data_IF_147732587629
#
_entry.id   IF_147732587629
#
_cell.length_a   1.000
_cell.length_b   1.000
_cell.length_c   1.000
_cell.angle_alpha   90.00
_cell.angle_beta   90.00
_cell.angle_gamma   90.00
#
_symmetry.space_group_name_H-M   'P 1'
#
loop_
_entity.id
_entity.type
_entity.pdbx_description
1 polymer ?
#
# COMPACT_ATOMS: atom_id res chain seq x y z
N UNK A 1 -19.29 -8.70 3.41
CA UNK A 1 -20.14 -9.88 2.58
C UNK A 1 -19.67 -10.32 1.90
N UNK A 2 -19.88 -11.51 1.76
CA UNK A 2 -19.74 -12.59 0.44
C UNK A 2 -21.25 -12.15 -0.49
N UNK A 3 -20.85 -11.66 -1.87
CA UNK A 3 -21.59 -11.40 -2.92
C UNK A 3 -21.67 -12.71 -3.96
N UNK A 4 -22.75 -12.74 -4.66
CA UNK A 4 -22.28 -13.45 -5.97
C UNK A 4 -21.61 -12.44 -6.78
N UNK A 5 -20.68 -12.85 -7.38
CA UNK A 5 -19.66 -12.12 -8.51
C UNK A 5 -20.38 -10.99 -9.63
N UNK A 6 -21.59 -11.84 -10.03
CA UNK A 6 -22.49 -11.67 -11.66
C UNK A 6 -23.60 -10.64 -11.02
N UNK A 7 -24.23 -10.65 -10.18
CA UNK A 7 -25.49 -9.92 -9.21
C UNK A 7 -25.22 -9.62 -8.53
N UNK A 8 -23.82 -9.14 -7.72
CA UNK A 8 -24.04 -8.79 -6.35
C UNK A 8 -24.95 -8.81 -5.23
N UNK A 9 -25.57 -10.62 -5.56
CA UNK A 9 -26.87 -11.18 -4.55
C UNK A 9 -25.77 -11.49 -3.72
N UNK A 10 -26.23 -10.99 -1.83
CA UNK A 10 -25.33 -11.37 -0.77
C UNK A 10 -26.00 -12.78 -0.74
N UNK A 11 -24.68 -13.93 -0.73
CA UNK A 11 -24.73 -14.97 0.04
C UNK A 11 -23.99 -15.57 1.18
N UNK A 12 -23.58 -14.67 1.89
CA UNK A 12 -23.01 -14.95 3.60
C UNK A 12 -22.60 -13.38 4.23
N UNK A 13 -23.10 -13.00 5.29
CA UNK A 13 -22.88 -11.90 5.98
C UNK A 13 -22.00 -12.55 7.35
N UNK A 14 -21.29 -11.70 7.74
CA UNK A 14 -19.87 -12.22 8.79
C UNK A 14 -19.99 -11.08 9.73
N UNK A 15 -20.72 -11.21 10.98
CA UNK A 15 -19.63 -10.40 11.69
C UNK A 15 -18.27 -10.45 12.62
N UNK A 16 -17.50 -9.15 12.35
CA UNK A 16 -16.03 -9.24 12.99
C UNK A 16 -16.10 -9.12 14.33
N UNK A 17 -17.15 -8.77 15.02
CA UNK A 17 -17.42 -8.48 16.53
C UNK A 17 -16.44 -9.86 17.08
N UNK A 18 -15.30 -9.18 18.39
CA UNK A 18 -14.68 -10.69 18.91
C UNK A 18 -13.61 -9.90 19.74
N UNK A 19 -12.96 -10.91 19.90
CA UNK A 19 -12.07 -10.79 21.07
C UNK A 19 -10.41 -9.92 20.19
N UNK A 20 -10.04 -8.97 21.59
CA UNK A 20 -8.59 -8.24 20.68
C UNK A 20 -7.70 -9.55 20.63
N UNK A 21 -6.40 -9.15 20.12
CA UNK A 21 -5.21 -10.29 19.86
C UNK A 21 -3.95 -10.55 20.73
N UNK A 22 -4.31 -9.21 21.87
CA UNK A 22 -3.29 -8.91 23.15
C UNK A 22 -3.99 -8.90 24.15
N UNK A 23 -5.40 -8.67 24.62
CA UNK A 23 -5.68 -8.72 25.86
C UNK A 23 -6.73 -9.81 26.10
N UNK A 24 -7.61 -10.40 24.88
CA UNK A 24 -8.49 -11.08 24.59
C UNK A 24 -9.77 -10.67 25.48
N UNK A 25 -10.00 -9.37 25.13
CA UNK A 25 -10.59 -8.26 25.57
C UNK A 25 -12.10 -8.60 24.61
N UNK A 26 -13.00 -8.34 24.94
CA UNK A 26 -14.44 -7.72 23.62
C UNK A 26 -14.52 -6.76 23.28
N UNK A 27 -14.52 -6.75 21.56
CA UNK A 27 -14.54 -5.80 20.90
C UNK A 27 -15.40 -5.09 20.08
N UNK A 28 -16.67 -4.11 20.69
CA UNK A 28 -17.83 -4.31 20.10
C UNK A 28 -18.21 -3.73 18.45
N UNK A 29 -16.99 -2.58 17.79
CA UNK A 29 -16.52 -1.95 16.70
C UNK A 29 -16.10 -2.69 15.98
N UNK A 30 -14.95 -4.01 15.93
CA UNK A 30 -14.00 -4.27 15.30
C UNK A 30 -14.22 -4.14 13.76
N UNK A 31 -13.91 -3.06 12.79
CA UNK A 31 -13.73 -2.69 11.10
C UNK A 31 -12.73 -3.40 10.33
N UNK A 32 -13.28 -3.47 9.31
CA UNK A 32 -12.74 -4.43 8.08
C UNK A 32 -11.83 -3.04 7.80
N UNK A 33 -10.53 -3.39 7.88
CA UNK A 33 -9.88 -2.18 7.25
C UNK A 33 -9.56 -2.43 5.59
N UNK A 34 -8.70 -3.67 4.90
CA UNK A 34 -8.18 -4.08 3.90
C UNK A 34 -8.95 -5.62 3.66
N UNK A 35 -9.15 -5.84 2.36
CA UNK A 35 -9.74 -7.30 1.34
C UNK A 35 -8.99 -7.08 0.57
N UNK A 36 -7.81 -8.54 0.76
CA UNK A 36 -7.20 -9.02 -0.54
C UNK A 36 -7.53 -10.52 -1.20
N UNK A 37 -7.55 -10.62 -2.20
CA UNK A 37 -8.04 -12.67 -2.89
C UNK A 37 -6.32 -12.59 -2.37
N UNK A 38 -6.68 -13.96 -2.01
CA UNK A 38 -5.88 -15.06 -1.78
C UNK A 38 -4.97 -15.52 -3.77
N UNK A 39 -3.86 -16.15 -4.02
CA UNK A 39 -3.65 -16.58 -5.24
C UNK A 39 -3.04 -18.39 -4.74
N UNK A 40 -2.89 -18.83 -3.31
CA UNK A 40 -3.10 -19.93 -3.33
C UNK A 40 -3.66 -20.72 -2.80
N UNK A 41 -4.82 -20.15 -2.73
CA UNK A 41 -6.49 -21.00 -2.41
C UNK A 41 -7.46 -20.16 -2.76
N UNK A 42 -8.68 -20.82 -2.52
CA UNK A 42 -9.89 -20.14 -3.14
C UNK A 42 -10.14 -19.16 -1.66
N UNK A 43 -9.59 -18.51 -1.92
CA UNK A 43 -9.91 -17.44 0.10
C UNK A 43 -9.67 -15.95 -0.18
N UNK A 44 -10.39 -15.16 0.32
CA UNK A 44 -10.75 -14.06 0.59
C UNK A 44 -9.69 -13.53 2.26
N UNK A 45 -8.47 -12.56 2.43
CA UNK A 45 -7.28 -12.39 3.00
C UNK A 45 -8.24 -10.97 3.68
N UNK A 46 -8.55 -10.86 5.05
CA UNK A 46 -9.22 -9.61 5.65
C UNK A 46 -8.47 -9.63 6.66
N UNK A 47 -8.54 -8.17 6.85
CA UNK A 47 -8.00 -7.22 7.74
C UNK A 47 -8.82 -7.08 9.06
N UNK A 48 -9.27 -7.49 9.92
CA UNK A 48 -10.35 -7.16 11.19
C UNK A 48 -8.97 -5.86 12.40
N UNK A 49 -9.29 -4.68 12.00
CA UNK A 49 -8.61 -3.20 12.66
C UNK A 49 -8.52 -3.29 13.84
N UNK A 50 -9.10 -3.28 14.71
CA UNK A 50 -9.24 -3.37 15.95
C UNK A 50 -8.69 -4.24 17.21
N UNK A 51 -9.25 -5.43 16.51
CA UNK A 51 -8.97 -6.65 17.25
C UNK A 51 -7.70 -7.68 16.90
N UNK A 52 -7.27 -7.02 16.02
CA UNK A 52 -5.38 -6.95 15.16
C UNK A 52 -5.32 -8.49 14.76
N UNK A 53 -6.77 -8.90 13.98
CA UNK A 53 -7.24 -10.63 13.46
C UNK A 53 -6.84 -10.42 11.75
N UNK A 54 -6.56 -11.52 11.41
CA UNK A 54 -6.82 -12.06 10.15
C UNK A 54 -7.27 -12.90 9.63
N UNK A 55 -8.55 -12.74 8.97
CA UNK A 55 -9.30 -13.59 8.61
C UNK A 55 -8.82 -14.32 7.08
N UNK A 56 -8.79 -15.83 6.74
CA UNK A 56 -8.22 -16.13 5.44
C UNK A 56 -10.15 -16.48 5.56
N UNK A 57 -10.56 -16.18 4.68
CA UNK A 57 -12.13 -16.84 4.59
C UNK A 57 -12.27 -17.61 3.03
N UNK A 58 -11.94 -18.74 3.45
CA UNK A 58 -12.66 -20.29 2.38
C UNK A 58 -13.90 -20.02 1.23
N UNK A 59 -14.17 -19.64 0.53
CA UNK A 59 -15.35 -19.52 -0.14
C UNK A 59 -15.56 -20.55 -0.82
N UNK A 60 -15.00 -21.85 -0.84
CA UNK A 60 -15.16 -22.55 -1.90
C UNK A 60 -16.71 -23.42 -1.28
N UNK A 61 -16.69 -23.12 -0.17
CA UNK A 61 -18.13 -23.54 0.19
C UNK A 61 -18.80 -23.12 1.25
N UNK A 62 -19.96 -22.12 0.61
CA UNK A 62 -20.67 -21.05 1.09
C UNK A 62 -21.39 -22.02 2.80
N UNK A 63 -21.87 -23.17 2.52
CA UNK A 63 -22.99 -23.62 3.18
C UNK A 63 -22.05 -23.70 4.78
N UNK A 64 -20.98 -24.59 4.33
CA UNK A 64 -20.17 -24.75 5.73
C UNK A 64 -18.57 -24.11 5.30
N UNK A 65 -18.79 -22.84 5.39
CA UNK A 65 -17.98 -21.32 5.70
C UNK A 65 -16.42 -22.11 6.80
N UNK A 66 -15.21 -22.45 5.94
CA UNK A 66 -14.15 -22.49 6.55
C UNK A 66 -13.38 -21.05 6.94
N UNK A 67 -13.25 -21.05 7.87
CA UNK A 67 -12.24 -19.59 8.72
C UNK A 67 -11.23 -19.66 9.35
N UNK A 68 -10.03 -19.54 8.90
CA UNK A 68 -8.40 -19.41 9.40
C UNK A 68 -8.41 -17.99 10.44
N UNK A 69 -8.33 -17.94 11.63
CA UNK A 69 -8.09 -16.83 11.69
C UNK A 69 -6.80 -16.84 12.47
N UNK A 70 -6.32 -15.59 12.24
CA UNK A 70 -4.58 -15.43 12.55
C UNK A 70 -4.62 -14.25 12.75
N UNK A 71 -3.98 -14.66 14.92
CA UNK A 71 -3.01 -13.31 15.36
C UNK A 71 -2.26 -12.80 14.85
N UNK A 72 -2.08 -11.27 14.36
CA UNK A 72 -1.01 -10.60 14.12
C UNK A 72 -0.91 -9.36 15.34
N UNK A 73 -1.44 -7.77 14.86
CA UNK A 73 -1.38 -7.39 15.63
C UNK A 73 -2.35 -6.11 15.81
N UNK A 74 -2.71 -5.45 16.72
CA UNK A 74 -3.87 -4.24 16.83
C UNK A 74 -3.99 -3.04 15.49
N UNK A 75 -4.98 -2.13 15.28
CA UNK A 75 -4.61 -1.90 14.50
C UNK A 75 -4.52 -1.85 12.77
N UNK A 76 -4.56 -3.14 12.44
CA UNK A 76 -4.51 -3.53 11.18
C UNK A 76 -4.89 -2.58 10.26
N UNK A 77 -4.11 -2.15 8.86
CA UNK A 77 -5.14 -1.00 8.15
C UNK A 77 -5.03 -2.03 6.74
N UNK A 78 -3.87 -1.48 5.62
CA UNK A 78 -3.56 -1.69 4.31
C UNK A 78 -2.39 -2.74 4.37
N UNK A 79 -2.11 -2.98 3.13
CA UNK A 79 -0.79 -4.09 2.85
C UNK A 79 -1.50 -4.78 1.18
N UNK A 80 -0.77 -5.48 1.19
CA UNK A 80 -0.16 -6.03 -0.28
C UNK A 80 0.78 -7.23 -0.32
N UNK A 81 0.58 -7.94 -1.56
CA UNK A 81 1.20 -9.14 -1.86
C UNK A 81 2.57 -8.68 -1.95
N UNK A 82 3.68 -9.54 -1.73
CA UNK A 82 5.09 -9.90 -2.27
C UNK A 82 4.97 -9.98 -3.89
N UNK A 83 5.93 -10.18 -4.44
CA UNK A 83 6.29 -10.06 -5.96
C UNK A 83 5.92 -11.56 -6.54
N UNK A 84 5.99 -12.67 -5.92
CA UNK A 84 5.39 -13.73 -5.64
C UNK A 84 4.08 -14.25 -5.57
N UNK A 85 3.59 -12.83 -4.88
CA UNK A 85 2.14 -13.06 -4.15
C UNK A 85 1.54 -14.27 -3.59
N UNK A 86 2.15 -14.82 -2.70
CA UNK A 86 2.20 -16.07 -1.64
C UNK A 86 2.31 -15.47 -0.33
N UNK A 87 3.12 -14.17 -0.01
CA UNK A 87 2.67 -13.59 1.00
C UNK A 87 2.41 -12.39 0.98
N UNK A 88 1.25 -12.11 2.13
CA UNK A 88 0.53 -10.89 2.69
C UNK A 88 1.51 -9.84 3.50
N UNK A 89 1.63 -8.14 3.04
CA UNK A 89 2.50 -8.13 3.94
C UNK A 89 1.23 -6.73 4.29
N UNK A 90 1.12 -6.34 5.68
CA UNK A 90 0.00 -5.48 6.40
C UNK A 90 0.79 -4.79 7.16
N UNK A 91 0.35 -3.31 7.39
CA UNK A 91 0.26 -1.89 8.35
C UNK A 91 -0.60 -2.78 9.46
N UNK A 92 -0.25 -2.86 10.66
CA UNK A 92 -0.69 -2.97 11.81
C UNK A 92 0.02 -0.96 12.54
N UNK A 93 -1.13 0.17 11.69
CA UNK A 93 -0.29 1.29 11.54
C UNK A 93 0.13 1.77 12.89
N UNK A 94 -0.90 1.96 14.01
CA UNK A 94 -0.62 2.60 15.24
C UNK A 94 0.15 1.65 15.76
N UNK A 95 0.32 0.64 15.93
CA UNK A 95 1.18 -0.83 16.68
C UNK A 95 2.51 -0.54 16.21
N UNK A 96 2.92 0.05 15.04
CA UNK A 96 4.38 0.23 14.15
C UNK A 96 4.93 -1.28 13.86
N UNK A 97 3.71 -1.95 12.77
CA UNK A 97 4.57 -3.38 12.90
C UNK A 97 3.63 -3.38 11.21
N UNK A 98 4.59 -4.45 10.54
CA UNK A 98 4.48 -5.15 9.30
C UNK A 98 4.32 -6.52 9.98
N UNK A 99 3.32 -7.03 9.92
CA UNK A 99 2.46 -8.63 10.02
C UNK A 99 3.14 -9.17 8.28
N UNK A 100 3.48 -10.57 8.55
CA UNK A 100 3.64 -11.13 6.81
C UNK A 100 2.80 -12.48 7.27
N UNK A 101 2.13 -12.57 6.55
CA UNK A 101 0.69 -13.96 6.10
C UNK A 101 1.59 -14.59 5.19
N UNK A 102 2.30 -15.83 5.53
CA UNK A 102 2.18 -17.04 4.48
C UNK A 102 0.83 -17.43 3.80
N UNK A 103 0.11 -16.95 2.96
CA UNK A 103 -1.01 -17.27 2.30
C UNK A 103 -1.59 -18.93 2.43
N UNK A 104 -0.33 -19.32 1.66
CA UNK A 104 0.22 -20.95 1.40
C UNK A 104 -0.18 -21.69 2.60
N UNK A 105 0.60 -21.95 3.56
CA UNK A 105 0.52 -21.87 4.54
C UNK A 105 -0.73 -22.08 5.57
N UNK A 106 -1.15 -20.76 5.54
CA UNK A 106 -2.32 -19.81 6.10
C UNK A 106 -1.06 -19.52 7.63
N UNK A 107 -0.52 -18.88 7.53
CA UNK A 107 0.52 -18.44 9.33
C UNK A 107 0.74 -17.23 8.82
N UNK A 108 1.30 -16.75 10.04
CA UNK A 108 1.79 -15.43 10.17
C UNK A 108 3.73 -16.08 10.37
N UNK A 109 3.92 -15.28 9.43
CA UNK A 109 5.36 -16.19 9.31
C UNK A 109 6.54 -14.81 9.97
N UNK A 110 6.21 -13.85 10.07
CA UNK A 110 6.43 -12.62 11.04
C UNK A 110 5.84 -10.78 11.51
N UNK A 111 6.31 -11.15 11.94
CA UNK A 111 5.84 -9.21 12.54
C UNK A 111 7.14 -8.89 12.49
N UNK A 112 7.18 -7.90 11.32
CA UNK A 112 8.34 -6.98 11.31
C UNK A 112 8.24 -5.70 12.05
N UNK A 113 8.90 -4.89 12.84
CA UNK A 113 8.96 -3.24 13.59
C UNK A 113 9.43 -2.63 12.45
N UNK A 114 8.46 -1.34 11.70
CA UNK A 114 8.69 -0.46 11.32
C UNK A 114 8.78 0.47 12.25
N UNK A 115 9.41 2.01 11.80
CA UNK A 115 9.85 3.16 12.88
C UNK A 115 8.61 3.66 13.08
N UNK A 116 7.55 4.22 12.36
CA UNK A 116 6.81 5.18 12.76
C UNK A 116 5.28 5.19 11.78
N UNK A 117 4.30 4.58 12.27
CA UNK A 117 2.66 4.89 11.16
C UNK A 117 2.92 4.46 9.98
N UNK A 118 3.61 3.02 8.80
CA UNK A 118 3.73 2.43 8.20
C UNK A 118 2.45 3.07 7.45
N UNK A 119 2.47 3.41 6.03
CA UNK A 119 1.04 3.19 5.09
C UNK A 119 1.44 2.68 3.78
N UNK A 120 1.14 1.48 3.70
CA UNK A 120 1.78 1.36 1.92
C UNK A 120 0.92 1.35 1.17
N UNK A 121 -0.25 1.60 1.12
CA UNK A 121 -1.60 1.22 0.31
C UNK A 121 -1.33 -0.59 0.25
N UNK A 122 -1.06 -0.85 -1.41
CA UNK A 122 -0.42 -1.87 -1.16
C UNK A 122 0.83 -2.47 -1.16
N UNK A 123 2.17 -1.29 -1.03
CA UNK A 123 3.39 -1.63 -1.10
C UNK A 123 4.11 -1.37 -2.46
N UNK A 124 5.18 -1.38 -2.59
CA UNK A 124 6.02 -1.42 -3.78
C UNK A 124 6.87 -2.78 -3.75
N UNK A 125 6.84 -3.46 -5.10
CA UNK A 125 7.87 -4.26 -4.81
C UNK A 125 8.92 -4.32 -5.96
N UNK A 126 10.31 -4.58 -5.42
CA UNK A 126 11.59 -4.36 -6.49
C UNK A 126 12.67 -5.49 -6.19
N UNK A 127 12.88 -5.73 -7.31
CA UNK A 127 14.37 -6.97 -6.73
C UNK A 127 15.51 -5.50 -6.60
N UNK A 128 16.27 -5.55 -5.15
CA UNK A 128 16.79 -4.38 -4.52
C UNK A 128 18.64 -5.22 -5.06
N UNK A 129 19.05 -4.33 -5.38
CA UNK A 129 20.53 -4.60 -5.75
C UNK A 129 21.63 -5.12 -5.44
N UNK A 130 21.01 -5.46 -4.17
CA UNK A 130 21.94 -6.09 -3.35
C UNK A 130 21.36 -6.77 -2.29
N UNK A 131 19.87 -6.41 -1.63
CA UNK A 131 18.92 -7.67 -0.72
C UNK A 131 18.14 -8.40 -1.82
N UNK A 132 18.00 -8.49 -2.95
CA UNK A 132 16.81 -9.22 -3.75
C UNK A 132 15.71 -8.63 -3.79
N UNK A 133 14.65 -9.63 -3.91
CA UNK A 133 13.17 -9.14 -3.73
C UNK A 133 12.73 -8.32 -2.54
N UNK A 134 12.18 -7.42 -2.41
CA UNK A 134 11.74 -6.45 -1.01
C UNK A 134 10.55 -6.04 -1.63
N UNK A 135 9.67 -5.85 -0.52
CA UNK A 135 8.29 -5.24 -0.34
C UNK A 135 8.42 -3.85 0.09
N UNK A 136 8.36 -2.72 0.09
CA UNK A 136 8.54 -1.35 0.19
C UNK A 136 6.83 -0.86 0.75
N UNK A 137 6.90 0.06 2.13
CA UNK A 137 6.22 0.65 2.66
C UNK A 137 6.78 2.10 3.01
N UNK A 138 6.27 3.20 2.63
CA UNK A 138 6.15 4.86 3.11
C UNK A 138 5.99 4.88 4.44
N UNK A 139 5.79 6.08 5.19
CA UNK A 139 5.12 6.07 6.31
C UNK A 139 4.40 7.18 6.59
N UNK A 140 3.75 7.79 7.12
CA UNK A 140 2.46 8.84 7.48
C UNK A 140 3.48 9.56 8.41
N UNK A 141 3.80 8.71 9.81
CA UNK A 141 4.42 9.44 10.57
C UNK A 141 5.95 9.99 10.58
N UNK A 142 6.76 10.12 9.81
CA UNK A 142 8.61 10.11 9.38
C UNK A 142 8.58 10.20 7.99
N UNK A 143 9.88 10.42 7.60
CA UNK A 143 11.12 10.37 6.51
C UNK A 143 10.30 9.21 5.98
N UNK A 144 10.24 8.12 6.63
CA UNK A 144 11.09 6.96 6.67
C UNK A 144 10.36 6.16 5.54
N UNK A 145 11.04 5.52 4.25
CA UNK A 145 10.21 4.30 3.23
C UNK A 145 11.36 2.63 4.15
N UNK A 146 10.46 1.97 4.78
CA UNK A 146 11.22 0.96 4.92
C UNK A 146 10.83 -0.48 3.89
N UNK A 147 12.11 -0.99 3.86
CA UNK A 147 12.37 -1.94 2.91
C UNK A 147 12.51 -3.29 3.74
N UNK A 148 11.61 -4.39 3.25
CA UNK A 148 11.65 -5.97 3.95
C UNK A 148 11.82 -6.36 2.93
N UNK A 149 12.66 -7.65 3.35
CA UNK A 149 12.78 -8.67 2.34
C UNK A 149 12.11 -9.63 2.03
N UNK A 150 11.92 -10.20 0.87
CA UNK A 150 10.12 -11.37 1.11
C UNK A 150 10.94 -12.52 0.22
N UNK A 151 12.00 -12.83 0.22
CA UNK A 151 12.70 -14.70 -0.49
C UNK A 151 13.42 -15.42 0.61
N UNK A 152 12.45 -15.92 1.39
CA UNK A 152 12.81 -16.93 2.24
C UNK A 152 13.60 -18.24 1.31
N UNK A 153 13.48 -18.12 0.38
CA UNK A 153 14.52 -19.16 -0.45
C UNK A 153 16.07 -18.80 -0.83
N UNK A 154 15.80 -18.05 -1.87
CA UNK A 154 16.82 -17.22 -2.16
C UNK A 154 17.71 -16.32 -1.16
N UNK A 155 17.15 -15.92 -0.14
CA UNK A 155 17.48 -14.62 0.17
C UNK A 155 17.46 -14.77 1.43
N UNK A 156 17.59 -16.08 2.33
CA UNK A 156 17.42 -16.48 3.59
C UNK A 156 17.52 -15.58 5.05
N UNK A 157 18.63 -14.71 4.15
CA UNK A 157 19.69 -14.23 5.38
C UNK A 157 18.43 -12.60 5.72
N UNK A 158 17.94 -11.93 5.03
CA UNK A 158 17.32 -10.84 4.50
C UNK A 158 15.83 -11.25 4.66
N UNK A 159 15.31 -12.19 4.37
CA UNK A 159 13.54 -12.52 4.30
C UNK A 159 12.84 -11.79 5.99
N UNK A 160 11.87 -11.44 5.72
CA UNK A 160 11.43 -11.09 6.77
C UNK A 160 12.00 -9.92 8.20
N UNK A 161 13.29 -9.03 7.43
CA UNK A 161 13.94 -8.43 8.20
C UNK A 161 13.12 -7.53 7.42
N UNK A 162 13.69 -5.80 8.40
CA UNK A 162 14.43 -4.28 7.57
C UNK A 162 15.73 -4.32 6.97
N UNK A 163 15.80 -4.12 5.82
CA UNK A 163 16.87 -4.44 5.08
C UNK A 163 17.54 -3.44 4.68
N UNK A 164 16.83 -2.39 4.36
CA UNK A 164 17.45 -0.66 3.93
C UNK A 164 16.11 0.23 4.52
N UNK A 165 16.55 1.13 4.78
CA UNK A 165 15.16 2.45 4.91
C UNK A 165 16.14 3.51 4.36
N UNK A 166 15.06 3.86 3.77
CA UNK A 166 15.48 5.17 3.07
C UNK A 166 14.39 6.71 2.78
N UNK A 167 14.58 7.72 2.83
CA UNK A 167 14.42 9.24 2.98
C UNK A 167 13.27 9.26 1.99
N UNK A 168 12.14 9.68 1.99
CA UNK A 168 11.09 10.76 0.93
C UNK A 168 11.32 12.22 1.26
N UNK A 169 10.71 12.61 0.67
CA UNK A 169 10.88 14.33 1.19
C UNK A 169 10.23 14.81 2.16
N UNK A 170 9.52 13.92 3.43
CA UNK A 170 9.44 14.17 4.67
C UNK A 170 8.46 13.44 5.29
N UNK A 171 7.80 13.68 5.98
CA UNK A 171 6.66 12.56 6.48
C UNK A 171 4.74 12.58 5.48
N UNK A 172 3.67 12.41 5.98
CA UNK A 172 2.50 12.49 5.29
C UNK A 172 2.33 11.57 3.72
N UNK A 173 3.35 10.81 3.60
CA UNK A 173 3.55 9.91 2.36
C UNK A 173 2.24 8.91 2.93
N UNK A 174 0.82 8.78 1.72
CA UNK A 174 0.25 7.30 1.79
C UNK A 174 0.44 6.88 0.62
N UNK A 175 1.31 6.90 -0.42
CA UNK A 175 1.82 5.60 -1.59
C UNK A 175 3.10 5.74 -1.75
N UNK A 176 3.71 4.39 -1.98
CA UNK A 176 4.86 4.49 -2.55
C UNK A 176 4.25 3.42 -3.83
N UNK A 177 5.25 3.11 -4.52
CA UNK A 177 4.65 2.81 -6.10
C UNK A 177 5.88 2.62 -6.80
N UNK A 178 6.03 1.37 -7.75
CA UNK A 178 7.07 0.87 -8.60
C UNK A 178 6.09 -0.34 -10.14
N UNK A 179 6.53 -0.48 -11.00
CA UNK A 179 6.31 -1.75 -11.85
C UNK A 179 7.31 -2.61 -12.06
N UNK A 180 6.87 -3.98 -12.53
CA UNK A 180 8.17 -4.81 -12.97
C UNK A 180 8.91 -4.19 -13.70
N UNK A 181 7.97 -3.46 -15.17
CA UNK A 181 9.11 -3.04 -16.12
C UNK A 181 9.76 -1.34 -16.09
N UNK A 182 9.42 -0.54 -14.93
CA UNK A 182 9.76 0.74 -14.55
C UNK A 182 11.10 0.27 -13.25
N UNK A 183 12.41 1.18 -13.89
CA UNK A 183 12.93 1.25 -13.06
C UNK A 183 13.07 2.18 -11.93
N UNK A 184 11.93 2.82 -11.74
CA UNK A 184 11.98 3.97 -10.89
C UNK A 184 10.62 3.80 -9.55
N UNK A 185 10.90 4.21 -8.08
CA UNK A 185 10.14 4.02 -7.17
C UNK A 185 9.91 5.22 -6.67
N UNK A 186 8.39 5.27 -6.73
CA UNK A 186 7.93 6.66 -6.59
C UNK A 186 7.14 7.02 -5.30
N UNK A 187 7.35 7.87 -4.70
CA UNK A 187 6.76 8.14 -3.26
C UNK A 187 5.85 9.54 -3.15
N UNK A 188 4.77 9.61 -2.65
CA UNK A 188 3.83 10.91 -2.56
C UNK A 188 3.97 11.42 -1.17
N UNK A 189 3.65 12.56 -1.03
CA UNK A 189 3.95 13.17 0.70
C UNK A 189 2.50 13.68 0.62
N UNK A 190 1.28 13.61 0.48
CA UNK A 190 0.25 14.28 0.13
C UNK A 190 -0.30 15.83 1.53
N UNK A 191 0.19 14.32 2.85
CA UNK A 191 -0.27 15.01 3.88
C UNK A 191 0.50 15.77 4.71
N UNK A 192 1.42 16.18 3.78
CA UNK A 192 2.58 16.73 4.87
C UNK A 192 2.42 18.62 4.39
N UNK A 193 2.40 19.10 5.80
CA UNK A 193 2.10 20.39 5.43
C UNK A 193 2.87 21.74 4.82
N UNK A 194 4.16 21.25 4.47
CA UNK A 194 4.43 22.05 3.42
C UNK A 194 4.04 22.01 2.25
N UNK A 195 3.39 23.20 1.42
CA UNK A 195 3.04 23.12 -0.40
C UNK A 195 3.54 21.94 -0.79
N UNK A 196 4.94 22.71 -0.80
CA UNK A 196 6.53 22.31 -1.81
C UNK A 196 6.39 20.68 -1.94
N UNK A 197 6.19 20.14 -1.17
CA UNK A 197 6.35 18.86 -0.84
C UNK A 197 5.06 17.78 -1.15
N UNK A 198 3.74 18.62 -0.31
CA UNK A 198 2.63 18.19 -1.13
C UNK A 198 2.14 18.00 -2.59
N UNK A 199 2.64 19.00 -2.88
CA UNK A 199 2.62 19.53 -4.59
C UNK A 199 3.56 18.54 -5.53
N UNK A 200 4.77 17.54 -4.82
CA UNK A 200 5.27 16.84 -5.71
C UNK A 200 5.19 16.03 -4.93
N UNK A 201 6.29 14.75 -5.85
CA UNK A 201 6.98 13.26 -5.88
C UNK A 201 8.27 13.52 -5.89
N UNK A 202 8.39 12.38 -4.98
CA UNK A 202 9.71 11.97 -4.77
C UNK A 202 10.37 10.76 -5.93
N UNK A 203 10.91 10.72 -6.76
CA UNK A 203 11.28 9.35 -7.74
C UNK A 203 12.88 9.09 -7.36
N UNK A 204 13.03 7.95 -7.21
CA UNK A 204 14.46 6.73 -6.71
C UNK A 204 14.43 6.45 -8.30
N UNK A 205 16.00 5.87 -8.57
CA UNK A 205 15.89 4.98 -9.54
C UNK A 205 16.34 3.81 -8.39
N UNK A 206 15.42 2.94 -8.85
CA UNK A 206 16.19 1.33 -8.11
C UNK A 206 17.24 0.76 -8.77
N UNK A 207 18.09 1.40 -9.76
CA UNK A 207 19.33 0.37 -10.29
C UNK A 207 20.13 1.48 -9.30
N UNK A 208 20.45 2.55 -8.95
CA UNK A 208 20.82 3.22 -7.72
C UNK A 208 20.30 4.35 -6.96
N UNK A 209 19.86 3.66 -5.37
CA UNK A 209 19.14 4.12 -4.85
C UNK A 209 20.28 4.93 -3.29
N UNK A 210 20.97 4.62 -4.06
CA UNK A 210 22.46 5.93 -3.04
C UNK A 210 22.24 6.99 -3.49
N UNK A 211 22.10 7.18 -4.79
CA UNK A 211 22.32 8.62 -5.79
C UNK A 211 21.13 9.50 -4.99
N UNK A 212 20.26 9.11 -3.85
CA UNK A 212 18.81 9.65 -3.39
C UNK A 212 17.97 9.95 -4.49
N UNK A 213 16.93 10.88 -4.31
CA UNK A 213 15.88 11.13 -5.36
C UNK A 213 15.60 12.47 -6.34
N UNK A 214 15.04 12.40 -6.93
CA UNK A 214 14.44 13.44 -7.92
C UNK A 214 13.59 13.83 -7.61
N UNK A 215 13.17 15.31 -7.44
CA UNK A 215 11.43 15.27 -6.93
C UNK A 215 11.21 16.20 -8.24
N UNK A 216 9.82 15.78 -8.49
CA UNK A 216 8.99 16.21 -9.49
C UNK A 216 7.94 17.35 -8.91
N UNK A 217 7.69 18.31 -9.92
CA UNK A 217 6.68 19.30 -9.71
C UNK A 217 5.56 18.73 -9.91
N UNK A 218 4.72 18.07 -9.93
CA UNK A 218 3.50 17.61 -10.03
C UNK A 218 2.43 18.35 -10.29
N UNK A 219 2.45 19.35 -9.24
CA UNK A 219 0.90 20.42 -9.19
C UNK A 219 1.00 21.37 -10.18
N UNK A 220 2.41 21.89 -10.01
CA UNK A 220 2.69 22.83 -10.92
C UNK A 220 3.02 22.42 -12.53
N UNK A 221 3.21 20.91 -12.73
CA UNK A 221 2.84 20.91 -14.12
C UNK A 221 1.44 21.27 -14.19
N UNK A 222 0.61 20.24 -13.12
CA UNK A 222 -1.08 20.32 -13.63
C UNK A 222 -1.63 22.06 -13.60
N UNK A 223 -0.69 23.41 -13.41
CA UNK A 223 -1.81 24.41 -12.99
C UNK A 223 -2.81 24.78 -13.16
N UNK A 224 -3.41 24.04 -11.75
CA UNK A 224 -4.87 23.95 -11.23
C UNK A 224 -5.29 25.17 -10.69
N UNK A 225 -4.17 26.11 -10.29
CA UNK A 225 -4.39 27.00 -9.90
C UNK A 225 -5.16 27.51 -8.19
N UNK A 226 -5.62 27.92 -7.50
CA UNK A 226 -5.84 27.97 -6.27
C UNK A 226 -6.56 26.80 -5.15
N UNK A 227 -5.86 26.57 -4.10
CA UNK A 227 -6.05 25.51 -3.60
C UNK A 227 -4.87 24.70 -3.26
N UNK A 228 -5.01 23.60 -1.98
CA UNK A 228 -4.00 22.67 -1.59
C UNK A 228 -3.17 22.16 -2.97
N UNK A 229 -4.20 21.34 -3.46
CA UNK A 229 -3.28 20.49 -4.87
C UNK A 229 -2.21 19.84 -4.78
N UNK A 230 -2.95 19.14 -3.39
CA UNK A 230 -2.33 17.54 -3.30
C UNK A 230 -1.75 16.76 -4.38
N UNK A 231 -0.89 16.37 -3.83
CA UNK A 231 -0.26 15.03 -4.96
C UNK A 231 -0.33 13.90 -4.39
N UNK A 232 -1.18 12.68 -4.94
CA UNK A 232 -1.53 11.70 -4.20
C UNK A 232 -1.42 10.57 -5.32
N UNK A 233 -1.10 9.30 -4.66
CA UNK A 233 -1.28 8.41 -5.55
C UNK A 233 -0.91 8.01 -7.19
N UNK A 234 1.00 7.29 -7.20
CA UNK A 234 0.90 7.39 -8.38
C UNK A 234 0.27 6.23 -8.99
N UNK A 235 0.03 5.86 -9.89
CA UNK A 235 -0.82 4.50 -10.48
C UNK A 235 -0.17 4.26 -12.02
N UNK A 236 0.47 3.40 -12.36
CA UNK A 236 0.76 2.89 -13.56
C UNK A 236 0.02 2.82 -14.78
N UNK A 237 0.01 2.70 -15.82
CA UNK A 237 -0.74 2.08 -16.70
C UNK A 237 -0.88 0.60 -17.22
N UNK A 238 -0.92 -0.05 -18.01
CA UNK A 238 -1.05 -1.58 -18.21
C UNK A 238 0.25 -1.76 -18.79
N UNK A 239 1.00 -0.70 -19.36
CA UNK A 239 1.80 -1.13 -20.34
C UNK A 239 3.40 -1.28 -19.23
N UNK A 240 2.97 -0.04 -18.30
CA UNK A 240 4.17 0.33 -17.51
C UNK A 240 4.92 1.36 -17.74
N UNK A 241 4.79 2.15 -18.77
CA UNK A 241 5.61 2.89 -19.38
C UNK A 241 4.99 4.78 -18.80
N UNK A 242 3.54 4.77 -18.88
CA UNK A 242 3.41 5.82 -17.86
C UNK A 242 2.86 5.59 -16.06
N UNK A 243 3.12 6.88 -15.50
CA UNK A 243 2.72 7.06 -14.05
C UNK A 243 1.58 8.08 -14.06
N UNK A 244 0.24 7.44 -13.52
CA UNK A 244 -0.39 8.81 -13.25
C UNK A 244 -0.65 9.08 -11.48
N UNK A 245 -0.87 10.25 -11.12
CA UNK A 245 -0.79 11.15 -10.25
C UNK A 245 -2.17 11.97 -10.29
N UNK A 246 -2.80 11.87 -9.10
CA UNK A 246 -4.44 13.00 -9.11
C UNK A 246 -3.60 14.01 -8.53
N UNK A 247 -3.71 15.40 -8.96
CA UNK A 247 -3.74 16.11 -8.23
C UNK A 247 -4.87 17.00 -7.94
N UNK A 248 -5.20 16.72 -6.24
CA UNK A 248 -6.12 16.83 -5.19
C UNK A 248 -6.82 18.18 -4.36
N UNK A 249 -7.32 18.51 -5.63
CA UNK A 249 -8.20 19.77 -4.51
C UNK A 249 -9.26 19.82 -3.96
N UNK A 250 -9.68 21.09 -3.59
CA UNK A 250 -11.32 20.99 -2.92
C UNK A 250 -12.46 21.02 -3.98
N UNK A 251 -13.61 20.59 -3.52
CA UNK A 251 -15.07 20.60 -4.67
C UNK A 251 -14.89 21.72 -5.64
N UNK A 252 -14.94 22.91 -5.23
CA UNK A 252 -15.11 24.08 -5.66
C UNK A 252 -14.04 24.37 -6.27
N UNK A 253 -12.91 24.01 -6.43
CA UNK A 253 -11.38 23.63 -7.18
C UNK A 253 -11.52 23.48 -8.34
N UNK A 254 -10.27 23.70 -9.20
CA UNK A 254 -9.70 23.13 -10.08
C UNK A 254 -8.98 21.85 -9.43
N UNK A 255 -9.29 20.75 -10.43
CA UNK A 255 -8.37 19.42 -10.07
C UNK A 255 -7.96 18.95 -11.35
N UNK A 256 -6.82 18.20 -11.27
CA UNK A 256 -6.34 17.90 -12.31
C UNK A 256 -5.77 16.34 -12.70
N UNK A 257 -5.43 15.16 -13.02
CA UNK A 257 -5.09 14.45 -13.32
C UNK A 257 -3.24 14.22 -14.43
N UNK A 258 -2.13 14.09 -14.01
CA UNK A 258 -1.18 14.37 -14.62
C UNK A 258 -0.31 13.50 -14.61
N UNK A 259 -0.28 12.61 -16.24
CA UNK A 259 0.76 11.40 -16.66
C UNK A 259 1.85 11.93 -16.83
N UNK A 260 2.98 11.21 -16.28
CA UNK A 260 4.39 11.07 -16.55
C UNK A 260 4.83 10.03 -17.31
N UNK A 261 5.47 10.62 -17.76
CA UNK A 261 6.39 8.95 -18.86
C UNK A 261 7.40 8.79 -17.88
N UNK A 262 7.33 7.48 -17.83
CA UNK A 262 8.30 6.66 -16.97
C UNK A 262 9.32 6.77 -17.09
N UNK A 263 10.20 6.33 -18.74
CA UNK A 263 11.48 6.51 -18.97
C UNK A 263 12.57 7.62 -18.78
N UNK A 264 11.27 8.82 -18.79
CA UNK A 264 12.13 9.97 -19.11
C UNK A 264 11.61 10.96 -18.06
N UNK A 265 10.58 10.27 -17.21
CA UNK A 265 10.12 11.29 -15.54
C UNK A 265 9.83 12.48 -15.72
N UNK A 266 9.33 12.86 -17.67
CA UNK A 266 8.94 14.05 -18.13
C UNK A 266 7.37 14.26 -18.24
N UNK A 267 6.92 14.92 -18.02
CA UNK A 267 5.21 15.30 -18.39
C UNK A 267 4.83 14.97 -19.84
N UNK A 268 3.94 14.28 -19.40
CA UNK A 268 3.55 13.38 -20.60
C UNK A 268 1.99 14.01 -21.05
N UNK A 269 0.91 14.40 -20.23
CA UNK A 269 -0.49 15.05 -20.38
C UNK A 269 -0.82 15.30 -18.99
N UNK A 270 -1.87 16.47 -19.56
CA UNK A 270 -2.56 16.56 -17.97
C UNK A 270 -3.86 16.82 -18.65
N UNK A 271 -4.58 15.65 -17.77
CA UNK A 271 -6.31 15.70 -18.15
C UNK A 271 -6.85 16.71 -16.91
N UNK A 272 -7.69 17.50 -17.46
CA UNK A 272 -8.57 18.79 -17.16
C UNK A 272 -9.80 18.37 -17.27
N UNK A 273 -11.15 18.49 -16.87
CA UNK A 273 -12.25 18.06 -17.19
C UNK A 273 -13.22 18.83 -16.15
N UNK A 274 -14.36 19.42 -16.32
CA UNK A 274 -15.68 19.74 -15.76
C UNK A 274 -15.97 18.60 -14.48
N UNK A 275 -16.17 17.89 -14.92
CA UNK A 275 -16.64 16.19 -14.30
C UNK A 275 -15.50 15.57 -13.45
N UNK A 276 -13.78 16.21 -13.42
CA UNK A 276 -12.98 15.43 -12.71
C UNK A 276 -13.35 16.30 -11.38
N UNK A 277 -14.11 16.32 -10.43
CA UNK A 277 -14.42 16.95 -9.24
C UNK A 277 -13.59 15.72 -8.00
N UNK A 278 -12.40 16.30 -7.05
CA UNK A 278 -11.64 15.90 -6.43
C UNK A 278 -11.16 13.85 -6.35
N UNK A 279 -10.29 14.14 -7.64
CA UNK A 279 -10.34 12.89 -8.47
C UNK A 279 -8.81 12.58 -7.40
#
# INVERSE_FOLDING_TARGET
VLMDGSTLEPKKIMSTRGMTVDTQEYHPEPRVAAIVASHEHPEFIVNVKETGKILLVDYSNLDALTVTTLGAARFLHDGGWDSTKRYFLTAANQSNKIAVVDSKEREIVALVDADKIPHPGRGANIDDPKYGPVWITSALGNENMTFIGTDPKGHKKNAWKVVRTLEAQGGGSLFVKTHPKSTNLWVDNPLHPDAKVSQSVAVYDINNLEKGYEVLPIAQWADVGEGAARVVQPEYNAAGDEVWFSVWNGKEQTSAIVVVDDKTRKLKKVIKDKRLITP
#
